data_IF_444579448571
#
_entry.id   IF_444579448571
#
_cell.length_a   1.000
_cell.length_b   1.000
_cell.length_c   1.000
_cell.angle_alpha   90.00
_cell.angle_beta   90.00
_cell.angle_gamma   90.00
#
_symmetry.space_group_name_H-M   'P 1'
#
loop_
_entity.id
_entity.type
_entity.pdbx_description
1 polymer ?
#
# COMPACT_ATOMS: atom_id res chain seq x y z
N UNK A 1 -20.02 -6.29 -2.87
CA UNK A 1 -20.20 -4.98 -2.08
C UNK A 1 -18.91 -4.35 -1.81
N UNK A 2 -18.89 -3.24 -2.61
CA UNK A 2 -17.34 -2.70 -2.97
C UNK A 2 -16.31 -2.33 -2.10
N UNK A 3 -16.79 -1.74 -0.63
CA UNK A 3 -15.99 -1.63 0.14
C UNK A 3 -15.50 -3.20 1.01
N UNK A 4 -16.09 -4.23 1.45
CA UNK A 4 -15.60 -5.56 1.20
C UNK A 4 -14.70 -6.11 0.38
N UNK A 5 -14.99 -5.42 -0.80
CA UNK A 5 -13.67 -5.76 -1.79
C UNK A 5 -11.97 -5.22 -1.57
N UNK A 6 -12.62 -3.85 -1.34
CA UNK A 6 -11.11 -2.83 -0.30
C UNK A 6 -10.94 -3.37 0.51
N UNK A 7 -11.64 -4.05 1.90
CA UNK A 7 -10.99 -4.68 2.89
C UNK A 7 -10.21 -5.87 2.51
N UNK A 8 -11.12 -6.53 1.38
CA UNK A 8 -10.13 -7.86 1.12
C UNK A 8 -8.96 -7.69 0.50
N UNK A 9 -9.01 -6.79 -0.64
CA UNK A 9 -7.85 -6.18 -1.36
C UNK A 9 -6.62 -5.59 -0.70
N UNK A 10 -6.68 -4.60 0.69
CA UNK A 10 -5.86 -4.13 1.88
C UNK A 10 -5.11 -5.31 2.64
N UNK A 11 -6.12 -6.38 2.98
CA UNK A 11 -5.62 -7.34 3.76
C UNK A 11 -5.12 -8.49 3.17
N UNK A 12 -5.10 -8.18 1.49
CA UNK A 12 -4.07 -9.18 1.05
C UNK A 12 -2.95 -8.87 -0.03
N UNK A 13 -2.95 -7.51 0.85
CA UNK A 13 -1.77 -6.26 -0.38
C UNK A 13 -1.60 -6.71 -1.68
N UNK A 14 -3.17 -6.91 -2.41
CA UNK A 14 -3.42 -6.58 -3.50
C UNK A 14 -3.57 -5.15 -4.51
N UNK A 15 -2.28 -4.45 -4.22
CA UNK A 15 -2.45 -3.49 -5.01
C UNK A 15 -2.74 -3.14 -6.10
N UNK A 16 -3.10 -4.18 -7.09
CA UNK A 16 -3.71 -3.85 -8.45
C UNK A 16 -5.38 -3.88 -8.41
N UNK A 17 -5.71 -4.91 -7.50
CA UNK A 17 -7.18 -4.57 -6.70
C UNK A 17 -7.72 -3.42 -6.19
N UNK A 18 -6.55 -2.78 -5.33
CA UNK A 18 -6.84 -1.68 -4.71
C UNK A 18 -6.94 -0.80 -5.85
N UNK A 19 -6.06 -0.24 -6.38
CA UNK A 19 -5.94 0.98 -7.86
C UNK A 19 -7.20 0.85 -8.69
N UNK A 20 -7.57 -0.53 -8.79
CA UNK A 20 -8.76 -0.84 -9.86
C UNK A 20 -10.30 -0.42 -8.96
N UNK A 21 -10.26 -0.61 -7.89
CA UNK A 21 -11.10 -0.10 -6.39
C UNK A 21 -11.40 1.63 -6.48
N UNK A 22 -10.16 1.89 -6.59
CA UNK A 22 -10.19 3.35 -6.29
C UNK A 22 -10.67 4.21 -7.50
N UNK A 23 -10.41 3.58 -9.05
CA UNK A 23 -10.99 4.19 -10.26
C UNK A 23 -12.53 3.98 -10.23
N UNK A 24 -13.36 2.91 -9.05
CA UNK A 24 -14.72 2.77 -9.47
C UNK A 24 -15.06 2.82 -8.16
N UNK A 25 -14.96 4.06 -7.62
CA UNK A 25 -15.59 4.49 -5.94
C UNK A 25 -17.26 4.74 -6.70
N UNK A 26 -17.91 3.90 -5.61
CA UNK A 26 -19.30 4.28 -5.96
C UNK A 26 -19.72 5.68 -5.58
N UNK A 27 -20.68 6.47 -6.28
CA UNK A 27 -21.12 7.97 -6.30
C UNK A 27 -22.51 7.96 -5.08
N UNK A 28 -22.23 6.47 -4.11
CA UNK A 28 -24.08 6.79 -3.08
C UNK A 28 -23.30 6.00 -2.18
N UNK A 29 -22.12 6.64 -1.79
CA UNK A 29 -21.54 5.64 -0.27
C UNK A 29 -21.97 6.72 0.63
N UNK A 30 -21.85 5.94 1.80
CA UNK A 30 -22.39 6.28 3.21
C UNK A 30 -21.53 6.67 3.93
N UNK A 31 -21.57 8.35 4.66
CA UNK A 31 -20.46 8.72 5.16
C UNK A 31 -19.78 7.67 5.92
N UNK A 32 -20.10 6.69 6.39
CA UNK A 32 -19.50 5.63 7.49
C UNK A 32 -18.54 4.61 6.77
N UNK A 33 -19.41 4.40 5.51
CA UNK A 33 -18.49 3.69 4.47
C UNK A 33 -17.04 4.43 3.85
N UNK A 34 -17.37 5.36 3.88
CA UNK A 34 -16.46 6.71 3.04
C UNK A 34 -15.26 6.46 4.31
N UNK A 35 -15.58 6.69 5.58
CA UNK A 35 -14.85 7.18 6.46
C UNK A 35 -13.77 5.61 6.46
N UNK A 36 -14.92 4.62 6.73
CA UNK A 36 -13.81 3.25 6.93
C UNK A 36 -12.91 3.07 5.35
N UNK A 37 -13.59 3.17 4.16
CA UNK A 37 -12.38 3.02 3.43
C UNK A 37 -11.31 4.19 3.03
N UNK A 38 -11.13 5.62 3.74
CA UNK A 38 -10.43 6.53 4.17
C UNK A 38 -9.09 5.98 5.14
N UNK A 39 -10.07 5.33 5.77
CA UNK A 39 -9.00 4.53 7.16
C UNK A 39 -8.14 3.40 6.42
N UNK A 40 -8.79 2.71 5.85
CA UNK A 40 -8.22 1.69 5.10
C UNK A 40 -7.09 1.72 3.93
N UNK A 41 -7.17 3.04 3.00
CA UNK A 41 -6.76 3.56 2.40
C UNK A 41 -4.92 4.15 2.90
N UNK A 42 -5.13 4.68 4.07
CA UNK A 42 -4.51 5.70 4.98
C UNK A 42 -3.33 4.63 5.52
N UNK A 43 -4.05 3.43 5.81
CA UNK A 43 -3.18 2.46 6.55
C UNK A 43 -1.99 1.40 5.41
N UNK A 44 -3.14 1.18 4.44
CA UNK A 44 -2.31 0.62 3.30
C UNK A 44 -1.15 1.68 2.97
N UNK A 45 -1.58 2.88 2.54
CA UNK A 45 -0.16 4.37 2.31
C UNK A 45 1.04 3.53 3.30
N UNK A 46 0.44 3.58 4.79
CA UNK A 46 1.19 3.59 5.82
C UNK A 46 2.50 2.25 5.22
N UNK A 47 1.85 1.30 5.08
CA UNK A 47 2.48 0.01 4.98
C UNK A 47 3.34 0.38 4.09
N UNK A 48 3.17 0.67 3.02
CA UNK A 48 3.70 0.66 1.68
C UNK A 48 4.99 1.63 1.71
N UNK A 49 4.53 2.66 2.59
CA UNK A 49 5.66 3.52 2.86
C UNK A 49 7.02 2.82 3.67
N UNK A 50 6.55 2.49 4.52
CA UNK A 50 7.46 1.18 5.59
C UNK A 50 8.46 0.23 4.72
N UNK A 51 7.51 -0.42 3.82
CA UNK A 51 8.13 -1.37 2.97
C UNK A 51 9.29 -0.60 2.11
N UNK A 52 8.64 0.43 1.73
CA UNK A 52 9.83 1.27 0.77
C UNK A 52 11.03 2.25 1.34
N UNK A 53 11.00 2.02 2.86
CA UNK A 53 12.14 2.38 3.83
C UNK A 53 12.66 1.30 3.19
N UNK A 54 11.95 0.24 4.10
CA UNK A 54 13.11 -1.05 4.39
C UNK A 54 13.78 -1.74 3.25
N UNK A 55 13.44 -1.59 2.25
CA UNK A 55 14.21 -1.76 0.91
C UNK A 55 14.88 -0.59 0.66
N UNK A 56 14.79 0.44 0.79
CA UNK A 56 15.82 1.51 0.30
C UNK A 56 17.15 1.38 0.96
N UNK A 57 16.54 0.55 2.80
CA UNK A 57 18.19 0.53 3.50
C UNK A 57 18.81 -0.90 3.29
N UNK A 58 17.62 -1.94 3.16
CA UNK A 58 18.86 -3.15 2.06
C UNK A 58 19.21 -2.49 1.12
N UNK A 59 19.04 -1.88 0.18
CA UNK A 59 19.39 -1.22 -0.94
C UNK A 59 21.21 -0.78 -0.41
N UNK A 60 20.82 -0.18 0.38
CA UNK A 60 22.52 0.67 0.76
C UNK A 60 23.21 -0.01 1.17
N UNK A 61 22.64 -0.93 1.89
CA UNK A 61 23.72 -2.04 2.90
C UNK A 61 24.19 -3.01 1.53
N UNK A 62 23.95 -2.88 0.13
CA UNK A 62 23.63 -3.66 -0.79
C UNK A 62 25.12 -2.64 -1.38
N UNK A 63 25.21 -1.42 -2.14
CA UNK A 63 26.02 -0.58 -2.22
C UNK A 63 27.32 -0.34 -1.50
N UNK A 64 27.27 -0.58 0.10
CA UNK A 64 28.42 -0.74 0.58
C UNK A 64 29.09 -1.85 0.44
N UNK A 65 28.58 -2.93 0.64
CA UNK A 65 29.45 -4.26 0.57
C UNK A 65 29.90 -4.30 -1.00
N UNK A 66 29.17 -3.62 -2.09
CA UNK A 66 29.87 -3.64 -3.26
C UNK A 66 30.90 -2.92 -3.19
N UNK A 67 31.14 -1.31 -2.45
CA UNK A 67 32.18 -0.46 -2.73
C UNK A 67 33.37 -1.02 -1.80
N UNK A 68 32.91 -2.28 -0.98
CA UNK A 68 34.18 -2.70 -0.05
C UNK A 68 35.09 -3.68 -0.55
N UNK A 69 34.40 -4.29 -1.70
CA UNK A 69 34.34 -5.36 -3.17
C UNK A 69 35.46 -5.14 -3.86
N UNK A 70 35.49 -3.62 -3.91
CA UNK A 70 35.70 -3.09 -5.30
C UNK A 70 37.31 -2.71 -5.32
N UNK A 71 37.76 -2.50 -3.51
CA UNK A 71 38.73 -2.14 -3.04
C UNK A 71 39.77 -2.89 -2.82
#
# INVERSE_FOLDING_TARGET
>A
MWLDDLKIAVTANDITKIEHLCDKIPNDLSINDAICAQNLLSQAKLYCSQQMDDISAELEKLRKIRKFNEN
#
